data_IF_098468426286
#
_entry.id   IF_098468426286
#
_cell.length_a   1.000
_cell.length_b   1.000
_cell.length_c   1.000
_cell.angle_alpha   90.00
_cell.angle_beta   90.00
_cell.angle_gamma   90.00
#
_symmetry.space_group_name_H-M   'P 1'
#
loop_
_entity.id
_entity.type
_entity.pdbx_description
1 polymer ?
#
# COMPACT_ATOMS: atom_id res chain seq x y z
N UNK A 1 -2.43 -32.22 -1.07
CA UNK A 1 -4.16 -32.17 -2.29
C UNK A 1 -4.66 -30.64 -1.94
N UNK A 2 -4.35 -29.76 -0.75
CA UNK A 2 -5.51 -28.42 -0.62
C UNK A 2 -5.26 -27.62 -1.92
N UNK A 3 -3.53 -27.53 -2.77
CA UNK A 3 -3.81 -26.69 -4.10
C UNK A 3 -4.69 -26.65 -4.75
N UNK A 4 -4.94 -28.06 -5.29
CA UNK A 4 -5.82 -28.31 -6.86
C UNK A 4 -7.67 -27.78 -6.23
N UNK A 5 -8.01 -27.52 -4.88
CA UNK A 5 -9.03 -26.82 -4.73
C UNK A 5 -8.71 -25.47 -5.20
N UNK A 6 -8.00 -24.67 -4.72
CA UNK A 6 -7.77 -23.64 -5.13
C UNK A 6 -7.61 -22.88 -6.30
N UNK A 7 -6.96 -24.16 -7.64
CA UNK A 7 -6.74 -24.08 -9.24
C UNK A 7 -8.39 -24.38 -9.67
N UNK A 8 -9.24 -25.00 -8.59
CA UNK A 8 -10.52 -25.54 -9.47
C UNK A 8 -11.16 -24.49 -9.22
N UNK A 9 -10.92 -23.40 -7.78
CA UNK A 9 -11.95 -22.14 -7.82
C UNK A 9 -11.64 -21.09 -8.84
N UNK A 10 -10.26 -21.05 -9.39
CA UNK A 10 -9.88 -20.18 -10.13
C UNK A 10 -10.36 -20.40 -12.03
N UNK A 11 -10.16 -21.36 -11.57
CA UNK A 11 -10.63 -22.27 -13.36
C UNK A 11 -12.22 -22.20 -13.50
N UNK A 12 -12.92 -22.44 -12.28
CA UNK A 12 -14.58 -22.62 -12.64
C UNK A 12 -14.79 -21.70 -12.68
N UNK A 13 -14.43 -19.86 -11.91
CA UNK A 13 -14.90 -19.00 -12.37
C UNK A 13 -14.82 -18.11 -13.80
N UNK A 14 -13.81 -19.12 -14.90
CA UNK A 14 -13.57 -18.48 -15.75
C UNK A 14 -14.50 -18.93 -17.15
N UNK A 15 -15.91 -19.89 -16.80
CA UNK A 15 -16.37 -20.22 -18.05
C UNK A 15 -18.37 -19.58 -17.13
N UNK A 16 -18.33 -18.47 -16.85
CA UNK A 16 -20.16 -17.88 -16.37
C UNK A 16 -19.92 -16.30 -16.88
N UNK A 17 -20.68 -16.46 -18.31
CA UNK A 17 -20.87 -15.36 -19.44
C UNK A 17 -21.71 -14.56 -18.17
N UNK A 18 -21.21 -13.22 -17.79
CA UNK A 18 -22.08 -11.99 -17.07
C UNK A 18 -23.03 -11.42 -17.97
N UNK A 19 -24.12 -11.08 -17.76
CA UNK A 19 -25.09 -10.20 -18.26
C UNK A 19 -25.21 -9.07 -17.63
N UNK A 20 -24.67 -7.92 -17.65
CA UNK A 20 -24.73 -6.33 -16.83
C UNK A 20 -26.18 -5.60 -16.38
N UNK A 21 -26.59 -5.08 -15.11
CA UNK A 21 -27.19 -3.87 -16.07
C UNK A 21 -26.50 -2.76 -15.27
N UNK A 22 -26.84 -1.44 -16.54
CA UNK A 22 -26.66 -0.19 -15.77
C UNK A 22 -27.36 0.54 -14.92
N UNK A 23 -26.61 1.66 -14.05
CA UNK A 23 -26.99 1.87 -12.67
C UNK A 23 -26.21 3.53 -13.10
N UNK A 24 -27.39 4.67 -13.08
CA UNK A 24 -27.01 6.23 -13.15
C UNK A 24 -26.34 6.89 -12.04
N UNK A 25 -25.59 7.19 -11.59
CA UNK A 25 -25.36 8.16 -11.11
C UNK A 25 -25.33 9.72 -10.71
N UNK A 26 -26.08 10.46 -9.91
CA UNK A 26 -26.52 12.07 -10.01
C UNK A 26 -25.04 12.36 -8.80
N UNK A 27 -24.69 13.78 -8.99
CA UNK A 27 -23.80 14.44 -8.94
C UNK A 27 -24.10 15.56 -7.87
N UNK A 28 -23.77 15.93 -6.97
CA UNK A 28 -23.43 16.93 -5.80
C UNK A 28 -23.00 17.34 -5.33
N UNK A 29 -21.95 18.51 -5.76
CA UNK A 29 -21.27 19.42 -5.69
C UNK A 29 -21.38 20.44 -3.92
N UNK A 30 -20.36 19.96 -3.16
CA UNK A 30 -19.82 21.43 -1.88
C UNK A 30 -18.79 21.63 -1.84
N UNK A 31 -18.21 23.04 -2.21
CA UNK A 31 -16.90 23.54 -2.35
C UNK A 31 -16.52 23.64 -0.98
N UNK A 32 -15.62 23.64 -0.30
CA UNK A 32 -15.13 24.44 1.07
C UNK A 32 -13.18 24.75 0.27
N UNK A 33 -13.04 26.12 0.34
CA UNK A 33 -12.02 26.64 0.36
C UNK A 33 -11.33 26.86 1.79
N UNK A 34 -10.07 26.51 1.95
CA UNK A 34 -9.52 26.78 2.86
C UNK A 34 -7.86 27.18 2.60
N UNK A 35 -7.13 28.17 3.48
CA UNK A 35 -5.62 28.69 2.60
C UNK A 35 -4.52 28.18 3.75
N UNK A 36 -3.12 27.86 2.81
CA UNK A 36 -2.03 27.96 3.44
C UNK A 36 -1.27 28.15 4.88
N UNK A 37 -0.74 26.79 5.82
CA UNK A 37 -0.38 27.42 6.50
C UNK A 37 1.32 27.66 6.44
N UNK A 38 1.01 28.99 7.46
CA UNK A 38 2.82 29.89 7.57
C UNK A 38 3.62 29.28 8.54
N UNK A 39 4.23 29.28 8.80
CA UNK A 39 5.06 28.39 9.68
C UNK A 39 5.64 29.66 11.00
N UNK A 40 4.88 29.38 12.02
CA UNK A 40 4.98 30.55 13.67
C UNK A 40 6.28 29.87 14.68
N UNK A 41 7.14 30.89 14.81
CA UNK A 41 8.52 30.16 15.59
C UNK A 41 8.27 31.20 17.24
N UNK A 42 8.04 30.41 17.92
CA UNK A 42 7.79 30.89 19.07
C UNK A 42 9.29 30.54 20.04
N UNK A 43 9.56 31.92 20.48
CA UNK A 43 10.84 32.09 21.52
C UNK A 43 10.05 31.75 22.83
N UNK A 44 11.06 30.49 23.45
CA UNK A 44 10.66 29.94 25.00
C UNK A 44 11.57 31.05 26.28
N UNK A 45 11.09 31.72 26.88
CA UNK A 45 11.90 31.95 28.32
C UNK A 45 12.51 31.03 29.20
N UNK A 46 13.97 31.40 29.30
CA UNK A 46 14.39 31.19 30.55
C UNK A 46 14.39 30.74 31.75
N UNK A 47 13.87 29.41 33.01
CA UNK A 47 13.97 29.46 34.01
C UNK A 47 15.48 28.84 34.58
N UNK A 48 15.48 29.52 35.83
CA UNK A 48 16.54 28.64 36.86
C UNK A 48 16.57 27.68 37.29
N UNK A 49 18.02 26.65 37.62
CA UNK A 49 18.99 25.99 38.19
C UNK A 49 17.89 25.80 40.06
N UNK A 50 17.39 24.22 40.29
CA UNK A 50 17.31 24.26 41.70
C UNK A 50 17.61 22.74 41.75
N UNK A 51 18.75 22.00 42.56
CA UNK A 51 19.55 20.66 42.89
C UNK A 51 18.67 20.08 43.44
N UNK A 52 19.05 18.75 42.95
CA UNK A 52 18.86 17.43 43.66
C UNK A 52 17.79 16.35 43.52
N UNK A 53 17.43 15.86 42.88
CA UNK A 53 17.11 14.40 43.20
C UNK A 53 17.42 13.50 41.68
N UNK A 54 18.32 12.84 41.87
CA UNK A 54 18.07 11.21 40.40
C UNK A 54 17.43 10.46 40.58
N UNK A 55 16.07 10.58 41.02
CA UNK A 55 15.76 8.93 39.89
C UNK A 55 15.89 9.29 38.97
N UNK A 56 16.74 7.77 38.31
CA UNK A 56 16.95 7.64 37.41
C UNK A 56 15.24 7.03 37.07
N UNK A 57 14.53 7.90 36.43
CA UNK A 57 13.73 7.76 35.34
C UNK A 57 13.78 7.23 34.15
N UNK A 58 13.99 5.62 34.07
CA UNK A 58 13.96 5.05 33.22
C UNK A 58 13.33 5.79 32.10
N UNK A 59 13.60 6.09 30.75
CA UNK A 59 12.58 7.11 29.83
C UNK A 59 11.94 6.36 29.57
N UNK A 60 10.51 6.03 29.52
CA UNK A 60 9.88 5.26 29.08
C UNK A 60 10.03 4.88 27.81
N UNK A 61 10.65 3.99 27.32
CA UNK A 61 11.16 3.38 26.17
C UNK A 61 9.70 3.28 24.64
N UNK A 62 10.44 3.86 23.66
CA UNK A 62 9.57 3.59 22.64
C UNK A 62 8.46 3.02 22.00
N UNK A 63 7.51 3.04 21.91
CA UNK A 63 6.86 1.68 21.61
C UNK A 63 7.25 0.65 20.35
N UNK A 64 8.09 1.04 19.49
CA UNK A 64 9.09 0.78 18.37
C UNK A 64 10.28 0.06 19.05
N UNK A 65 10.69 0.59 20.38
CA UNK A 65 12.03 0.03 20.82
C UNK A 65 11.23 -1.36 21.76
N UNK A 66 10.21 -1.00 22.63
CA UNK A 66 9.97 -2.13 23.15
C UNK A 66 9.52 -3.39 22.41
N UNK A 67 8.69 -2.87 21.18
CA UNK A 67 8.75 -4.10 20.03
C UNK A 67 10.13 -4.43 19.87
N UNK A 68 10.44 -4.53 18.99
CA UNK A 68 12.45 -4.27 19.01
C UNK A 68 12.94 -5.61 19.89
N UNK A 69 12.85 -4.82 21.17
CA UNK A 69 13.72 -5.37 22.35
C UNK A 69 12.85 -6.84 22.18
N UNK A 70 11.46 -6.86 22.16
CA UNK A 70 10.33 -7.95 22.14
C UNK A 70 10.93 -8.93 20.91
N UNK A 71 11.24 -8.60 19.57
CA UNK A 71 11.51 -9.60 18.72
C UNK A 71 12.98 -10.10 18.92
N UNK A 72 13.88 -9.19 20.30
CA UNK A 72 14.98 -9.49 19.88
C UNK A 72 14.82 -10.99 21.05
N UNK A 73 14.27 -10.73 21.68
CA UNK A 73 14.08 -11.79 23.26
C UNK A 73 13.39 -13.55 22.34
N UNK A 74 12.63 -13.00 21.76
CA UNK A 74 12.39 -14.19 20.83
C UNK A 74 13.20 -14.78 20.06
N UNK A 75 13.78 -14.43 19.39
CA UNK A 75 14.87 -15.08 18.36
C UNK A 75 15.87 -15.52 19.28
N UNK A 76 15.86 -15.12 20.91
CA UNK A 76 17.40 -16.15 21.06
C UNK A 76 16.63 -17.24 22.03
N UNK A 77 15.23 -17.14 22.29
CA UNK A 77 14.62 -18.46 22.80
C UNK A 77 15.07 -19.57 22.19
N UNK A 78 14.75 -19.40 20.89
CA UNK A 78 14.34 -20.90 19.53
C UNK A 78 15.74 -20.97 19.61
N UNK A 79 17.25 -20.49 19.57
CA UNK A 79 18.42 -20.86 19.98
C UNK A 79 18.61 -21.90 21.29
N UNK A 80 18.14 -21.51 22.31
CA UNK A 80 18.62 -21.77 23.29
C UNK A 80 18.13 -23.32 24.11
N UNK A 81 16.83 -23.69 23.37
CA UNK A 81 16.37 -25.35 23.55
C UNK A 81 16.99 -25.95 22.67
N UNK A 82 17.86 -26.63 23.43
CA UNK A 82 19.20 -27.77 23.03
C UNK A 82 18.26 -29.29 23.38
N UNK A 83 17.63 -29.71 22.23
CA UNK A 83 17.21 -31.23 22.69
C UNK A 83 16.74 -32.01 21.01
N UNK A 84 18.36 -32.43 20.77
CA UNK A 84 18.51 -33.70 19.77
C UNK A 84 17.23 -33.98 17.96
N UNK A 85 17.95 -33.85 17.50
CA UNK A 85 17.74 -34.34 15.85
C UNK A 85 16.70 -33.77 15.19
N UNK A 86 16.32 -32.17 15.03
CA UNK A 86 15.63 -31.81 13.66
C UNK A 86 16.55 -30.72 13.19
N UNK A 87 16.98 -30.59 12.23
CA UNK A 87 18.46 -29.99 11.50
C UNK A 87 17.79 -28.64 10.44
N UNK A 88 16.54 -27.81 10.83
CA UNK A 88 16.28 -26.55 10.03
C UNK A 88 16.28 -25.71 11.54
N UNK A 89 16.96 -24.59 11.85
CA UNK A 89 17.13 -23.51 12.20
C UNK A 89 16.98 -22.47 10.98
N UNK A 90 15.84 -22.67 10.20
CA UNK A 90 15.45 -21.76 8.81
C UNK A 90 14.20 -20.39 9.70
N UNK A 91 14.95 -19.52 9.74
CA UNK A 91 13.77 -18.14 11.10
C UNK A 91 12.94 -18.50 9.99
N UNK A 92 11.38 -18.62 10.74
CA UNK A 92 10.08 -18.49 10.70
C UNK A 92 9.57 -17.40 9.20
N UNK A 93 8.90 -18.15 8.54
CA UNK A 93 8.81 -17.24 7.21
C UNK A 93 7.39 -16.34 7.45
N UNK A 94 7.34 -15.42 6.66
CA UNK A 94 5.83 -14.90 6.88
C UNK A 94 5.48 -15.25 5.66
N UNK A 95 3.77 -15.49 5.40
CA UNK A 95 3.03 -15.83 4.33
C UNK A 95 2.14 -15.36 3.84
N UNK A 96 2.22 -13.90 4.28
CA UNK A 96 0.82 -12.88 3.57
C UNK A 96 1.94 -11.66 2.88
N UNK A 97 2.10 -12.45 2.17
CA UNK A 97 2.85 -11.82 0.43
C UNK A 97 1.94 -10.92 -0.30
N UNK A 98 0.77 -11.40 -0.63
CA UNK A 98 -0.31 -10.70 -1.21
C UNK A 98 -0.36 -9.18 -0.89
N UNK A 99 -0.58 -8.88 0.23
CA UNK A 99 -0.84 -7.68 0.61
C UNK A 99 0.93 -6.70 0.84
N UNK A 100 1.68 -7.15 0.92
CA UNK A 100 2.96 -6.69 0.64
C UNK A 100 2.92 -6.10 -0.66
N UNK A 101 2.94 -7.07 -1.78
CA UNK A 101 3.12 -6.82 -2.72
C UNK A 101 2.19 -5.75 -3.34
N UNK A 102 0.74 -5.62 -3.48
CA UNK A 102 0.05 -4.77 -3.04
C UNK A 102 0.28 -3.25 -3.21
N UNK A 103 0.66 -3.57 -1.77
CA UNK A 103 1.14 -2.10 -1.02
C UNK A 103 2.54 -1.46 -2.01
N UNK A 104 3.53 -2.64 -2.55
CA UNK A 104 4.71 -1.81 -3.78
C UNK A 104 3.93 -1.64 -4.99
N UNK A 105 3.03 -2.35 -5.62
CA UNK A 105 1.91 -1.85 -6.30
C UNK A 105 1.24 -0.58 -6.04
N UNK A 106 0.74 -0.15 -5.26
CA UNK A 106 0.35 1.29 -5.63
C UNK A 106 1.11 2.42 -5.22
N UNK A 107 2.33 2.12 -4.03
CA UNK A 107 3.97 2.59 -4.48
C UNK A 107 4.51 3.32 -5.74
N UNK A 108 4.45 1.77 -6.24
CA UNK A 108 4.46 2.04 -8.10
C UNK A 108 4.23 2.77 -8.68
N UNK A 109 2.55 2.63 -8.54
CA UNK A 109 1.53 3.60 -9.58
C UNK A 109 1.43 4.87 -9.55
N UNK A 110 1.73 5.21 -8.18
CA UNK A 110 1.80 6.75 -7.89
C UNK A 110 2.83 7.27 -7.93
N UNK A 111 4.05 6.86 -8.09
CA UNK A 111 5.43 7.45 -8.96
C UNK A 111 5.29 7.47 -10.77
N UNK A 112 4.27 6.46 -10.87
CA UNK A 112 4.19 6.47 -12.33
C UNK A 112 3.36 7.63 -12.51
N UNK A 113 2.27 8.02 -11.80
CA UNK A 113 1.14 9.28 -11.75
C UNK A 113 2.06 10.37 -11.68
N UNK A 114 3.09 10.32 -10.88
CA UNK A 114 4.12 11.79 -10.85
C UNK A 114 4.88 12.00 -11.78
N UNK A 115 5.33 10.97 -12.24
CA UNK A 115 5.77 11.21 -13.76
C UNK A 115 5.21 11.41 -14.85
N UNK A 116 3.93 10.77 -14.77
CA UNK A 116 3.04 11.10 -15.99
C UNK A 116 2.43 12.80 -15.75
N UNK A 117 2.28 13.41 -14.96
CA UNK A 117 1.90 14.42 -14.17
C UNK A 117 3.45 15.47 -14.56
N UNK A 118 4.36 15.47 -13.93
CA UNK A 118 5.48 16.29 -14.66
C UNK A 118 6.00 16.39 -16.23
N UNK A 119 5.67 15.65 -17.13
CA UNK A 119 5.24 15.47 -18.45
C UNK A 119 4.87 16.04 -18.88
N UNK A 120 3.72 15.66 -18.56
CA UNK A 120 2.35 17.03 -18.84
C UNK A 120 2.46 18.48 -18.56
N UNK A 121 3.13 19.03 -17.87
CA UNK A 121 3.71 20.17 -17.41
C UNK A 121 4.54 20.93 -18.67
N UNK A 122 5.91 19.57 -18.72
CA UNK A 122 6.69 19.99 -19.70
C UNK A 122 6.53 19.89 -20.95
N UNK A 123 5.31 19.76 -21.01
CA UNK A 123 5.06 19.82 -22.86
C UNK A 123 4.01 21.14 -23.08
N UNK A 124 3.76 21.48 -22.10
CA UNK A 124 2.37 22.28 -21.99
C UNK A 124 3.30 23.30 -22.57
N UNK A 125 4.63 23.96 -21.72
CA UNK A 125 5.41 25.17 -21.71
C UNK A 125 6.51 25.36 -23.00
N UNK A 126 6.68 24.80 -23.99
CA UNK A 126 7.33 24.94 -25.18
C UNK A 126 6.79 25.20 -26.43
N UNK A 127 6.51 26.40 -26.85
CA UNK A 127 5.75 26.85 -28.03
C UNK A 127 6.58 26.13 -28.87
N UNK A 128 5.91 25.11 -29.57
CA UNK A 128 6.58 24.78 -30.89
C UNK A 128 5.54 25.31 -32.14
N UNK A 129 6.26 25.80 -32.72
CA UNK A 129 5.97 26.53 -33.92
C UNK A 129 6.07 25.97 -35.02
N UNK A 130 4.96 25.07 -34.86
CA UNK A 130 4.40 24.21 -36.21
C UNK A 130 2.96 23.49 -36.00
N UNK A 131 2.64 23.45 -37.53
CA UNK A 131 0.92 23.15 -37.33
C UNK A 131 0.76 21.73 -36.76
N UNK A 132 1.21 21.58 -35.69
CA UNK A 132 0.97 20.02 -35.13
C UNK A 132 -1.10 19.82 -34.69
N UNK A 133 -1.41 19.45 -34.97
CA UNK A 133 -2.88 18.83 -35.21
C UNK A 133 -2.71 18.53 -33.76
N UNK A 134 -4.06 19.42 -33.16
CA UNK A 134 -4.57 18.83 -31.77
C UNK A 134 -5.26 17.74 -31.57
N UNK A 135 -4.10 16.47 -31.41
CA UNK A 135 -4.51 15.58 -30.78
C UNK A 135 -4.90 15.76 -29.38
N UNK A 136 -6.52 15.71 -29.62
CA UNK A 136 -7.70 15.92 -28.21
C UNK A 136 -7.25 14.70 -27.06
N UNK A 137 -7.22 13.45 -27.68
CA UNK A 137 -7.12 12.59 -26.93
C UNK A 137 -5.92 13.00 -25.72
N UNK A 138 -4.71 13.66 -25.29
CA UNK A 138 -3.85 13.71 -24.61
C UNK A 138 -4.56 14.55 -23.28
N UNK A 139 -5.81 14.91 -23.13
CA UNK A 139 -6.05 15.40 -22.31
C UNK A 139 -6.58 15.05 -20.96
N UNK A 140 -7.54 13.67 -21.19
CA UNK A 140 -7.66 12.47 -20.92
C UNK A 140 -7.06 12.00 -19.79
N UNK A 141 -5.36 11.82 -20.10
CA UNK A 141 -4.53 10.66 -19.74
C UNK A 141 -4.54 10.92 -18.14
N UNK A 142 -4.42 12.17 -17.53
CA UNK A 142 -4.06 12.17 -15.96
C UNK A 142 -5.58 11.69 -15.08
N UNK A 143 -6.50 11.73 -15.58
CA UNK A 143 -7.91 11.48 -15.05
C UNK A 143 -7.72 10.06 -15.01
N UNK A 144 -7.17 9.52 -15.92
CA UNK A 144 -7.85 8.00 -15.94
C UNK A 144 -6.64 7.25 -15.41
N UNK A 145 -5.66 7.73 -15.65
CA UNK A 145 -4.35 7.56 -14.56
C UNK A 145 -4.70 7.52 -13.59
N UNK A 146 -5.45 8.52 -12.67
CA UNK A 146 -5.79 8.74 -11.01
C UNK A 146 -6.72 7.96 -11.03
N UNK A 147 -7.73 7.73 -11.54
CA UNK A 147 -8.59 6.73 -11.54
C UNK A 147 -7.94 5.08 -11.37
N UNK A 148 -7.19 4.76 -12.17
CA UNK A 148 -6.47 3.49 -12.33
C UNK A 148 -5.93 3.65 -10.58
N UNK A 149 -4.99 4.79 -10.48
CA UNK A 149 -4.13 4.42 -8.99
C UNK A 149 -5.03 4.96 -7.79
N UNK A 150 -5.78 5.21 -7.61
CA UNK A 150 -6.68 5.97 -6.73
C UNK A 150 -7.95 4.73 -6.52
N UNK A 151 -8.68 4.78 -7.32
CA UNK A 151 -9.88 4.21 -7.49
C UNK A 151 -10.15 2.64 -7.56
N UNK A 152 -9.15 2.17 -8.46
CA UNK A 152 -9.05 0.84 -8.11
C UNK A 152 -8.20 0.33 -7.49
N UNK A 153 -6.42 0.84 -7.99
CA UNK A 153 -5.12 -0.22 -7.06
C UNK A 153 -5.44 0.33 -5.17
N UNK A 154 -5.51 1.58 -5.01
CA UNK A 154 -5.13 2.01 -3.59
C UNK A 154 -6.64 1.41 -2.46
N UNK A 155 -7.90 1.86 -3.40
CA UNK A 155 -9.26 1.19 -2.86
C UNK A 155 -9.76 -0.30 -2.60
N UNK A 156 -8.84 -0.89 -3.30
CA UNK A 156 -8.89 -2.66 -3.85
C UNK A 156 -7.51 -2.94 -2.20
N UNK A 157 -6.75 -2.10 -2.46
CA UNK A 157 -5.79 -2.55 -1.07
C UNK A 157 -6.54 -2.03 0.41
N UNK A 158 -7.35 -0.53 0.51
CA UNK A 158 -7.44 -0.15 1.08
C UNK A 158 -8.66 -0.87 2.31
N UNK A 159 -9.74 -1.95 1.27
CA UNK A 159 -10.52 -2.61 1.27
C UNK A 159 -9.96 -4.04 2.20
N UNK A 160 -8.45 -4.81 1.86
CA UNK A 160 -8.19 -5.88 2.19
C UNK A 160 -8.22 -5.15 3.70
N UNK A 161 -7.36 -3.89 3.81
CA UNK A 161 -6.41 -3.71 4.98
C UNK A 161 -7.64 -3.69 6.51
N UNK A 162 -8.44 -2.63 5.48
CA UNK A 162 -9.64 -2.39 6.57
C UNK A 162 -10.59 -3.30 7.19
N UNK A 163 -10.71 -4.17 6.10
CA UNK A 163 -11.45 -5.31 6.40
C UNK A 163 -11.15 -6.90 7.04
N UNK A 164 -9.91 -7.21 6.65
CA UNK A 164 -9.26 -8.21 6.89
C UNK A 164 -7.90 -7.51 8.12
N UNK A 165 -6.58 -7.08 7.42
CA UNK A 165 -5.27 -7.48 7.69
C UNK A 165 -5.48 -6.72 9.15
N UNK A 166 -5.45 -5.46 9.22
CA UNK A 166 -5.53 -5.00 10.91
C UNK A 166 -6.82 -5.56 11.75
N UNK A 167 -7.91 -5.72 11.66
CA UNK A 167 -8.44 -6.57 12.36
C UNK A 167 -7.97 -7.72 12.80
N UNK A 168 -7.21 -8.50 12.20
CA UNK A 168 -6.77 -9.48 12.02
C UNK A 168 -5.30 -9.44 13.27
N UNK A 169 -4.27 -8.32 12.48
CA UNK A 169 -3.11 -8.00 13.42
C UNK A 169 -3.84 -7.36 14.94
N UNK A 170 -4.60 -6.74 14.93
CA UNK A 170 -5.29 -6.11 16.51
C UNK A 170 -5.96 -7.73 17.16
N UNK A 171 -6.11 -8.30 17.02
CA UNK A 171 -6.47 -9.60 17.41
C UNK A 171 -5.82 -10.56 17.90
N UNK A 172 -4.20 -10.61 17.18
CA UNK A 172 -3.35 -11.41 17.79
C UNK A 172 -2.30 -10.38 18.54
N UNK A 173 -1.91 -9.44 18.16
CA UNK A 173 -0.98 -8.53 18.81
C UNK A 173 -1.22 -7.86 20.41
N UNK A 174 -2.70 -7.19 20.13
CA UNK A 174 -3.29 -6.18 20.59
C UNK A 174 -4.38 -6.83 22.07
N UNK A 175 -5.08 -7.84 21.54
CA UNK A 175 -6.36 -8.63 22.22
C UNK A 175 -5.84 -9.49 23.31
N UNK A 176 -5.76 -9.53 24.55
CA UNK A 176 -5.29 -10.07 25.29
C UNK A 176 -5.84 -11.38 25.40
N UNK A 177 -7.45 -11.80 24.99
CA UNK A 177 -7.92 -13.43 24.68
C UNK A 177 -7.19 -13.83 23.85
N UNK A 178 -6.18 -13.45 22.79
CA UNK A 178 -4.70 -14.25 22.40
C UNK A 178 -4.34 -15.34 22.80
N UNK A 179 -3.50 -14.48 24.10
CA UNK A 179 -3.13 -14.88 24.47
C UNK A 179 -1.77 -15.59 24.00
N UNK A 180 -1.14 -14.19 22.90
CA UNK A 180 -0.08 -14.68 22.26
C UNK A 180 1.06 -13.82 22.29
N UNK A 181 0.70 -12.53 23.30
CA UNK A 181 1.93 -11.34 24.06
C UNK A 181 1.19 -11.39 24.97
N UNK A 182 1.76 -11.64 26.18
CA UNK A 182 1.59 -11.96 27.61
C UNK A 182 1.70 -10.30 27.94
N UNK A 183 3.09 -10.21 27.40
CA UNK A 183 3.34 -8.62 28.23
C UNK A 183 2.45 -7.79 28.19
N UNK A 184 2.25 -7.11 29.18
CA UNK A 184 1.38 -5.76 28.35
C UNK A 184 1.29 -4.42 28.06
N UNK A 185 2.75 -4.21 28.37
CA UNK A 185 3.11 -3.37 27.74
C UNK A 185 3.77 -3.19 26.67
N UNK A 186 4.22 -5.03 25.64
CA UNK A 186 4.34 -4.89 24.52
C UNK A 186 3.11 -4.81 24.19
N UNK A 187 2.09 -5.64 24.23
CA UNK A 187 0.22 -5.18 24.07
C UNK A 187 0.34 -3.84 23.70
N UNK A 188 0.12 -3.08 24.13
CA UNK A 188 0.16 -1.51 24.35
C UNK A 188 1.06 -0.69 23.56
N UNK A 189 2.25 -1.52 23.31
CA UNK A 189 3.34 -0.98 22.46
C UNK A 189 2.97 -0.84 20.91
N UNK A 190 2.90 -2.78 20.68
CA UNK A 190 1.41 -2.74 19.38
C UNK A 190 0.37 -2.16 19.37
N UNK A 191 -0.33 -1.94 20.11
CA UNK A 191 -1.17 -0.91 19.94
C UNK A 191 -1.28 0.26 19.40
N UNK A 192 -0.08 0.86 20.01
CA UNK A 192 0.24 2.50 19.72
C UNK A 192 0.95 2.50 18.13
N UNK A 193 1.45 1.65 18.06
CA UNK A 193 1.99 1.33 16.49
C UNK A 193 1.12 1.16 15.15
N UNK A 194 -0.18 0.20 16.12
CA UNK A 194 -1.03 0.19 14.70
C UNK A 194 -1.83 1.50 14.65
N UNK A 195 -2.57 1.71 15.93
CA UNK A 195 -2.41 3.31 15.96
C UNK A 195 -2.27 4.35 15.33
N UNK A 196 -1.31 4.44 15.51
CA UNK A 196 -0.03 5.45 14.17
C UNK A 196 -0.11 5.02 13.32
N UNK A 197 -0.14 4.22 12.45
CA UNK A 197 0.14 3.51 11.00
C UNK A 197 -1.61 3.35 10.11
N UNK A 198 -2.61 3.31 11.26
CA UNK A 198 -3.72 3.76 10.46
C UNK A 198 -4.47 5.29 10.39
N UNK A 199 -3.45 5.75 11.59
CA UNK A 199 -3.97 7.66 11.53
C UNK A 199 -2.87 7.84 10.31
N UNK A 200 -1.36 7.26 9.49
CA UNK A 200 -1.29 7.64 8.42
C UNK A 200 -1.67 7.09 7.05
N UNK A 201 -2.36 6.09 7.29
CA UNK A 201 -3.28 5.40 6.29
C UNK A 201 -4.35 6.23 6.03
N UNK A 202 -5.11 7.17 7.39
CA UNK A 202 -6.08 8.19 7.11
C UNK A 202 -5.83 9.26 6.22
N UNK A 203 -4.89 9.57 6.53
CA UNK A 203 -4.13 10.83 5.86
C UNK A 203 -3.64 10.28 4.49
N UNK A 204 -3.23 9.32 4.06
CA UNK A 204 -2.69 8.63 2.67
C UNK A 204 -4.15 8.84 2.25
N UNK A 205 -5.49 8.44 2.56
CA UNK A 205 -6.68 8.20 1.83
C UNK A 205 -6.98 9.48 1.37
N UNK A 206 -7.10 10.42 2.78
CA UNK A 206 -7.13 11.94 2.25
C UNK A 206 -6.35 12.50 1.16
N UNK A 207 -5.07 12.28 1.14
CA UNK A 207 -4.32 12.69 -0.18
C UNK A 207 -4.64 12.07 -1.48
N UNK A 208 -5.09 10.94 -1.43
CA UNK A 208 -5.37 10.17 -2.62
C UNK A 208 -6.69 10.97 -3.29
N UNK A 209 -8.15 10.89 -2.34
CA UNK A 209 -9.04 12.27 -2.94
C UNK A 209 -8.75 12.96 -3.61
N UNK A 210 -7.55 14.17 -2.63
CA UNK A 210 -7.14 15.44 -3.51
C UNK A 210 -6.21 14.77 -5.25
N UNK A 211 -5.92 14.29 -5.16
CA UNK A 211 -5.03 13.27 -6.44
C UNK A 211 -6.30 13.20 -7.24
N UNK A 212 -7.13 12.74 -6.85
CA UNK A 212 -7.93 12.03 -8.13
C UNK A 212 -8.87 13.58 -8.30
N UNK A 213 -9.11 14.62 -7.57
CA UNK A 213 -9.79 15.62 -7.68
C UNK A 213 -9.17 16.82 -8.64
N UNK A 214 -7.44 16.83 -8.26
CA UNK A 214 -6.72 17.23 -8.88
C UNK A 214 -6.23 17.34 -10.51
N UNK A 215 -6.44 16.12 -10.37
CA UNK A 215 -6.47 14.86 -12.13
C UNK A 215 -7.54 15.69 -12.96
N UNK A 216 -8.46 15.54 -12.32
CA UNK A 216 -10.18 15.43 -12.80
C UNK A 216 -9.84 17.43 -13.55
N UNK A 217 -9.34 18.02 -13.01
CA UNK A 217 -8.98 19.64 -13.16
C UNK A 217 -8.20 19.70 -14.18
N UNK A 218 -7.12 19.63 -13.79
CA UNK A 218 -5.99 19.11 -15.24
C UNK A 218 -6.89 18.40 -15.94
N UNK A 219 -7.35 17.18 -16.48
CA UNK A 219 -7.72 17.00 -17.52
C UNK A 219 -9.10 17.42 -18.38
N UNK A 220 -9.72 18.77 -17.72
CA UNK A 220 -10.67 19.21 -18.15
C UNK A 220 -10.69 20.28 -18.96
N UNK A 221 -11.08 20.08 -20.23
CA UNK A 221 -10.83 21.12 -21.16
C UNK A 221 -11.89 22.65 -20.83
N UNK A 222 -12.85 22.56 -19.85
CA UNK A 222 -13.53 23.47 -19.26
C UNK A 222 -12.83 24.82 -18.12
N UNK A 223 -11.54 23.97 -17.47
CA UNK A 223 -10.34 24.90 -17.44
C UNK A 223 -9.98 25.58 -17.64
N UNK A 224 -9.15 26.75 -17.56
CA UNK A 224 -7.53 27.26 -18.37
C UNK A 224 -6.81 26.82 -18.26
N UNK A 225 -5.79 26.67 -19.30
CA UNK A 225 -4.62 26.24 -19.63
C UNK A 225 -3.58 26.37 -18.30
N UNK A 226 -3.66 27.61 -17.33
CA UNK A 226 -2.76 27.74 -16.41
C UNK A 226 -3.15 26.99 -15.73
N UNK A 227 -4.81 26.93 -14.80
CA UNK A 227 -5.34 25.77 -13.98
C UNK A 227 -4.94 24.56 -14.42
N UNK A 228 -5.10 24.04 -15.28
CA UNK A 228 -4.57 22.39 -15.60
C UNK A 228 -3.28 22.24 -14.82
N UNK A 229 -2.08 23.37 -15.88
CA UNK A 229 -0.92 23.21 -15.81
C UNK A 229 -0.89 23.09 -13.43
N UNK A 230 -1.30 23.81 -13.48
CA UNK A 230 -1.13 24.31 -11.81
C UNK A 230 -1.71 22.62 -11.25
N UNK A 231 -2.55 22.43 -12.03
CA UNK A 231 -3.67 20.81 -11.03
C UNK A 231 -2.48 19.74 -11.46
N UNK A 232 -1.60 20.08 -12.72
CA UNK A 232 -0.98 18.78 -12.98
C UNK A 232 0.24 18.63 -11.94
N UNK A 233 1.05 20.07 -11.86
CA UNK A 233 1.98 19.96 -10.47
C UNK A 233 1.05 19.80 -9.20
N UNK A 234 0.20 19.77 -8.89
CA UNK A 234 -0.27 19.44 -7.06
C UNK A 234 -0.37 18.05 -7.68
N UNK A 235 -0.84 17.29 -8.77
CA UNK A 235 -0.83 16.08 -9.29
C UNK A 235 0.59 15.05 -8.68
N UNK A 236 1.42 16.16 -9.49
CA UNK A 236 3.04 15.76 -9.63
C UNK A 236 3.52 15.40 -7.72
N UNK A 237 3.47 16.74 -7.07
CA UNK A 237 3.44 16.65 -5.73
C UNK A 237 3.20 16.07 -4.73
N UNK A 238 1.90 15.76 -4.74
CA UNK A 238 0.82 14.47 -3.82
C UNK A 238 0.63 13.11 -4.57
N UNK A 239 1.42 12.52 -5.46
CA UNK A 239 1.60 11.62 -6.04
C UNK A 239 2.82 11.16 -5.39
N UNK A 240 3.89 12.17 -5.62
CA UNK A 240 4.95 11.03 -4.21
C UNK A 240 5.31 11.84 -3.19
N UNK A 241 3.89 12.63 -2.75
CA UNK A 241 4.31 12.16 -1.44
C UNK A 241 3.32 11.14 -1.13
N UNK A 242 2.44 10.58 -1.55
CA UNK A 242 1.34 9.43 -1.52
C UNK A 242 2.51 7.99 -1.66
N UNK A 243 3.33 7.77 -3.02
CA UNK A 243 4.24 6.83 -2.99
C UNK A 243 5.08 7.11 -1.48
N UNK A 244 5.37 8.20 -1.24
CA UNK A 244 6.89 8.27 -0.02
C UNK A 244 6.24 7.61 1.18
N UNK A 245 4.75 8.24 1.53
CA UNK A 245 3.95 8.43 2.68
C UNK A 245 3.53 6.44 3.21
N UNK A 246 3.37 5.67 2.25
CA UNK A 246 2.88 4.57 1.85
C UNK A 246 3.93 3.90 1.97
N UNK A 247 5.09 3.97 1.33
CA UNK A 247 6.69 3.56 1.21
C UNK A 247 6.98 2.93 3.13
N UNK A 248 6.58 4.59 3.56
CA UNK A 248 6.89 4.53 5.29
C UNK A 248 6.37 3.70 5.89
N UNK A 249 4.99 3.60 5.72
CA UNK A 249 4.33 2.64 6.24
C UNK A 249 4.46 1.18 5.88
N UNK A 250 4.79 0.75 4.79
CA UNK A 250 5.47 -0.39 4.59
C UNK A 250 6.07 -1.02 4.99
N UNK A 251 7.57 0.41 5.39
CA UNK A 251 8.43 -0.23 6.04
C UNK A 251 8.75 -0.56 7.26
N UNK A 252 7.99 0.62 8.00
CA UNK A 252 7.59 0.16 9.48
C UNK A 252 6.68 -0.78 9.95
N UNK A 253 5.78 -1.36 9.06
CA UNK A 253 5.26 -3.13 9.08
C UNK A 253 6.03 -3.97 9.24
N UNK A 254 7.37 -3.92 7.67
CA UNK A 254 7.90 -4.88 7.49
C UNK A 254 9.29 -4.58 8.57
N UNK A 255 9.39 -3.96 9.26
CA UNK A 255 10.23 -3.58 10.56
C UNK A 255 9.74 -4.21 11.73
N UNK A 256 8.54 -4.20 12.39
CA UNK A 256 7.99 -4.50 13.50
C UNK A 256 6.81 -5.47 13.49
N UNK A 257 5.84 -5.50 13.14
CA UNK A 257 4.89 -6.44 12.49
C UNK A 257 5.07 -7.84 11.93
N UNK A 258 5.31 -7.32 10.45
CA UNK A 258 5.87 -8.94 9.80
C UNK A 258 6.55 -9.53 10.98
N UNK A 259 7.67 -9.27 11.29
CA UNK A 259 8.58 -10.28 12.22
C UNK A 259 7.98 -10.73 13.38
N UNK A 260 6.73 -9.95 14.10
CA UNK A 260 6.26 -10.45 15.06
C UNK A 260 4.88 -11.45 14.93
N UNK A 261 4.26 -11.27 13.62
CA UNK A 261 3.38 -12.48 13.07
C UNK A 261 4.47 -13.16 12.78
N UNK A 262 5.46 -13.48 11.92
CA UNK A 262 6.07 -14.34 11.45
C UNK A 262 6.61 -15.42 12.62
N UNK A 263 6.81 -14.40 13.91
CA UNK A 263 7.48 -15.19 14.80
C UNK A 263 6.53 -15.83 15.69
N UNK A 264 5.41 -15.21 16.00
CA UNK A 264 4.55 -15.35 16.80
C UNK A 264 3.14 -16.46 16.59
N UNK A 265 2.74 -16.30 15.30
CA UNK A 265 1.48 -16.67 14.29
C UNK A 265 1.85 -18.03 13.72
N UNK A 266 1.30 -19.45 13.93
CA UNK A 266 1.76 -20.57 13.40
C UNK A 266 1.39 -20.27 11.78
N UNK A 267 2.13 -21.30 11.03
CA UNK A 267 2.02 -21.11 9.54
C UNK A 267 0.55 -21.27 8.76
N UNK A 268 0.44 -22.47 9.20
CA UNK A 268 -1.30 -22.69 8.81
C UNK A 268 -2.26 -21.51 9.14
N UNK A 269 -2.06 -20.94 9.90
CA UNK A 269 -3.17 -19.56 10.12
C UNK A 269 -3.16 -18.82 9.39
N UNK A 270 -1.51 -18.28 8.93
CA UNK A 270 -1.09 -17.08 8.19
C UNK A 270 -1.27 -17.90 6.66
N UNK A 271 -1.02 -18.67 6.42
CA UNK A 271 -1.75 -19.28 5.35
C UNK A 271 -3.32 -19.05 4.79
N UNK A 272 -4.03 -19.65 5.43
CA UNK A 272 -5.96 -19.59 5.95
C UNK A 272 -6.17 -17.94 5.95
N UNK A 273 -5.22 -17.23 6.78
CA UNK A 273 -5.19 -15.94 6.49
C UNK A 273 -5.21 -15.23 4.76
N UNK A 274 -3.80 -15.46 4.14
CA UNK A 274 -3.52 -15.43 2.91
C UNK A 274 -4.48 -15.75 1.78
N UNK A 275 -5.19 -16.43 2.10
CA UNK A 275 -6.30 -17.51 1.21
C UNK A 275 -7.69 -16.79 1.44
N UNK A 276 -7.90 -15.89 2.57
CA UNK A 276 -9.31 -14.71 2.37
C UNK A 276 -8.52 -13.63 2.19
N UNK A 277 -7.40 -12.99 2.11
CA UNK A 277 -7.25 -12.24 1.68
C UNK A 277 -7.64 -12.34 -0.37
N UNK A 278 -6.87 -13.14 -0.90
CA UNK A 278 -7.19 -13.59 -2.34
C UNK A 278 -8.61 -13.46 -2.51
N UNK A 279 -9.86 -14.30 -1.72
CA UNK A 279 -10.42 -14.28 -1.94
C UNK A 279 -11.27 -12.83 -1.95
N UNK A 280 -10.86 -11.79 -1.02
CA UNK A 280 -11.38 -10.80 -1.22
C UNK A 280 -10.90 -9.82 -2.17
N UNK A 281 -10.51 -9.67 -2.79
CA UNK A 281 -9.88 -9.05 -3.90
C UNK A 281 -10.51 -9.48 -5.15
N UNK A 282 -11.35 -10.52 -4.98
CA UNK A 282 -12.32 -11.13 -6.01
C UNK A 282 -12.02 -11.53 -7.76
N UNK A 283 -12.69 -12.25 -8.45
CA UNK A 283 -11.94 -13.56 -9.22
C UNK A 283 -11.80 -12.58 -10.52
N UNK A 284 -12.64 -11.44 -10.75
CA UNK A 284 -12.36 -10.56 -12.04
C UNK A 284 -11.05 -9.25 -11.80
N UNK A 285 -11.13 -8.55 -10.59
CA UNK A 285 -10.14 -7.73 -10.47
C UNK A 285 -8.70 -7.76 -10.17
N UNK A 286 -8.96 -9.52 -9.32
CA UNK A 286 -7.47 -10.34 -8.71
C UNK A 286 -6.75 -9.95 -9.84
N UNK A 287 -6.99 -10.26 -10.95
CA UNK A 287 -6.18 -10.41 -12.61
C UNK A 287 -5.33 -9.00 -12.56
N UNK A 288 -6.32 -8.36 -12.60
CA UNK A 288 -5.47 -6.88 -12.64
C UNK A 288 -4.44 -6.40 -11.95
N UNK A 289 -5.15 -6.45 -10.58
CA UNK A 289 -3.92 -6.33 -8.92
C UNK A 289 -2.94 -7.75 -9.10
N UNK A 290 -2.74 -8.63 -9.60
CA UNK A 290 -1.85 -9.71 -9.58
C UNK A 290 -0.41 -9.07 -11.09
N UNK A 291 -1.23 -8.70 -11.83
CA UNK A 291 -0.30 -7.84 -13.15
C UNK A 291 0.33 -6.58 -12.17
N UNK A 292 -0.20 -5.66 -11.82
CA UNK A 292 0.33 -4.39 -11.31
C UNK A 292 1.75 -4.69 -9.55
N UNK A 293 1.02 -6.62 -9.03
CA UNK A 293 1.81 -6.50 -7.86
C UNK A 293 3.26 -7.45 -8.86
N UNK A 294 2.85 -8.07 -9.84
CA UNK A 294 4.25 -8.59 -10.29
C UNK A 294 4.88 -7.96 -10.92
N UNK A 295 4.39 -6.64 -11.55
CA UNK A 295 5.49 -5.58 -12.33
C UNK A 295 6.06 -4.84 -11.31
N UNK A 296 5.21 -5.07 -10.07
CA UNK A 296 6.31 -4.48 -9.01
C UNK A 296 7.14 -4.80 -8.29
N UNK A 297 7.03 -6.23 -8.30
CA UNK A 297 7.86 -6.98 -7.92
C UNK A 297 9.33 -6.80 -8.58
N UNK A 298 8.98 -7.15 -10.14
CA UNK A 298 9.70 -7.37 -11.02
C UNK A 298 10.93 -5.62 -10.58
N UNK A 299 10.21 -4.23 -10.72
CA UNK A 299 10.59 -3.86 -11.06
C UNK A 299 11.86 -3.29 -9.16
N UNK A 300 11.45 -3.98 -7.97
CA UNK A 300 12.34 -3.39 -7.30
C UNK A 300 14.24 -4.47 -7.37
N UNK A 301 14.10 -5.20 -8.68
CA UNK A 301 15.23 -5.98 -8.94
C UNK A 301 15.62 -6.43 -7.43
N UNK A 302 14.82 -6.93 -6.47
CA UNK A 302 15.36 -8.08 -5.27
C UNK A 302 15.09 -9.07 -6.21
N UNK A 303 15.93 -9.96 -6.23
CA UNK A 303 15.92 -11.96 -6.48
C UNK A 303 14.96 -12.37 -5.69
N UNK A 304 15.52 -12.21 -3.74
CA UNK A 304 14.75 -12.95 -3.13
C UNK A 304 13.21 -13.10 -3.00
N UNK A 305 12.92 -11.28 -3.34
CA UNK A 305 10.94 -11.47 -3.55
C UNK A 305 11.05 -11.58 -4.83
N UNK A 306 11.34 -11.76 -6.06
CA UNK A 306 11.19 -12.51 -7.39
C UNK A 306 11.05 -13.97 -6.64
N UNK A 307 11.86 -14.42 -6.45
CA UNK A 307 11.53 -15.96 -5.92
C UNK A 307 10.74 -16.59 -5.40
N UNK A 308 10.13 -15.37 -4.59
CA UNK A 308 9.18 -15.74 -3.16
C UNK A 308 8.13 -15.27 -4.18
N UNK A 309 7.83 -14.85 -5.01
CA UNK A 309 6.51 -14.56 -5.89
C UNK A 309 6.37 -16.00 -6.69
N UNK A 310 7.50 -16.12 -7.28
CA UNK A 310 6.98 -17.38 -8.45
C UNK A 310 6.83 -18.60 -7.27
N UNK A 311 7.18 -18.86 -5.66
CA UNK A 311 6.77 -19.87 -4.75
C UNK A 311 5.68 -20.01 -4.69
N UNK A 312 5.17 -18.88 -4.34
CA UNK A 312 3.97 -18.52 -3.79
C UNK A 312 2.57 -18.40 -4.65
N UNK A 313 3.00 -17.55 -5.95
CA UNK A 313 1.64 -17.65 -7.27
C UNK A 313 1.84 -19.11 -7.50
N UNK A 314 1.01 -19.67 -7.76
CA UNK A 314 0.66 -20.64 -8.46
C UNK A 314 0.62 -20.86 -10.40
N UNK A 315 1.39 -21.46 -10.68
CA UNK A 315 2.54 -21.66 -11.96
C UNK A 315 0.69 -21.32 -12.88
N UNK A 316 -0.06 -21.83 -12.88
CA UNK A 316 -1.18 -21.15 -14.50
C UNK A 316 -1.26 -19.42 -14.23
N UNK A 317 -1.53 -19.08 -12.96
CA UNK A 317 -1.69 -17.56 -12.83
C UNK A 317 -0.62 -17.11 -13.41
N UNK A 318 0.43 -17.13 -12.98
CA UNK A 318 1.98 -16.48 -13.50
C UNK A 318 2.45 -16.50 -15.06
N UNK A 319 1.86 -17.74 -15.67
CA UNK A 319 2.09 -18.18 -17.06
C UNK A 319 0.87 -16.93 -17.96
N UNK A 320 -0.03 -16.03 -17.20
CA UNK A 320 -1.58 -15.84 -17.70
C UNK A 320 -0.94 -14.10 -17.61
N UNK A 321 0.05 -14.17 -16.80
CA UNK A 321 0.27 -12.62 -16.52
C UNK A 321 0.67 -12.07 -17.63
N UNK A 322 1.42 -12.38 -18.65
CA UNK A 322 1.78 -11.49 -20.04
C UNK A 322 0.11 -11.61 -20.74
N UNK A 323 -0.59 -12.31 -20.90
CA UNK A 323 -1.96 -11.62 -21.83
C UNK A 323 -2.68 -11.25 -20.71
N UNK A 324 -2.80 -11.05 -19.40
CA UNK A 324 -3.66 -10.01 -18.59
C UNK A 324 -2.91 -8.96 -18.74
N UNK A 325 -1.86 -8.22 -18.65
CA UNK A 325 -0.94 -7.18 -18.61
C UNK A 325 -1.47 -6.48 -20.55
N UNK A 326 -1.79 -7.23 -21.36
CA UNK A 326 -1.57 -6.91 -22.73
C UNK A 326 -3.51 -6.65 -22.42
N UNK A 327 -4.58 -7.65 -21.99
CA UNK A 327 -5.78 -7.69 -22.48
C UNK A 327 -6.23 -6.79 -21.45
N UNK A 328 -6.17 -6.63 -20.09
CA UNK A 328 -6.77 -6.10 -18.96
C UNK A 328 -6.17 -5.05 -18.29
N UNK A 329 -4.55 -5.08 -18.15
CA UNK A 329 -3.77 -4.01 -17.54
C UNK A 329 -3.70 -2.44 -18.31
N UNK A 330 -3.02 -3.14 -19.41
CA UNK A 330 -2.66 -1.93 -20.31
C UNK A 330 -3.76 -1.10 -20.80
N UNK A 331 -4.78 -1.87 -21.35
CA UNK A 331 -6.28 -0.63 -21.27
C UNK A 331 -6.43 0.20 -20.32
N UNK A 332 -5.95 0.19 -18.83
CA UNK A 332 -6.59 0.98 -17.91
C UNK A 332 -5.55 1.90 -17.55
N UNK A 333 -4.36 0.92 -17.30
CA UNK A 333 -3.42 1.08 -16.43
C UNK A 333 -1.82 1.60 -17.50
N UNK A 334 -2.04 1.58 -19.04
CA UNK A 334 -0.75 1.37 -19.67
C UNK A 334 -0.82 2.90 -19.81
N UNK A 335 -1.29 3.80 -20.27
CA UNK A 335 -1.22 5.41 -19.64
C UNK A 335 -0.65 6.13 -18.77
N UNK A 336 -0.07 5.44 -17.67
CA UNK A 336 0.90 5.43 -16.76
C UNK A 336 2.37 5.43 -17.46
N UNK A 337 2.44 4.49 -18.79
CA UNK A 337 3.92 4.69 -19.12
C UNK A 337 4.23 5.87 -19.88
N UNK A 338 3.30 6.76 -20.24
CA UNK A 338 3.21 7.55 -21.64
C UNK A 338 4.05 7.24 -22.97
N UNK A 339 3.91 6.45 -23.26
CA UNK A 339 4.29 5.82 -24.77
C UNK A 339 3.97 7.11 -25.92
#
# INVERSE_FOLDING_TARGET
MKAIHLIVLWTAAVTTKSTAPNGRRTSSSSSSFWPSLVAGSTTVPNTKHADDDVCTTESAASPDALIERFLRDNRNHDDTSGGHDDNSTTPKKFHVQGWRWHTLSLVRDAGRLQRLALRKISTTTVPTGSDAVEDDSGDSDLDMAAEHVIDFNMKGLHAVEDELFFPWLRSILVDEKSGVVHAANVRNAFGAVLDSIETERLFVRKLASQVREQARIASSTNSTPTRRSEAASNVAQMSSTLATRTRDILTRQEQLLVPAVAALVPESEQKSFNSRVIRKLGIFDSRLHLVGMYDAVMETADIVEEKLFEEMIPMIPRMMIPRWRRKLYEPKAGVLEGV
#
